data_IF_593464591394
#
_entry.id   IF_593464591394
#
_cell.length_a   1.000
_cell.length_b   1.000
_cell.length_c   1.000
_cell.angle_alpha   90.00
_cell.angle_beta   90.00
_cell.angle_gamma   90.00
#
_symmetry.space_group_name_H-M   'P 1'
#
loop_
_entity.id
_entity.type
_entity.pdbx_description
1 polymer ?
#
# COMPACT_ATOMS: atom_id res chain seq x y z
N UNK A 1 -22.91 -39.21 27.31
CA UNK A 1 -21.69 -37.76 26.93
C UNK A 1 -21.87 -37.25 25.27
N UNK A 2 -22.81 -36.58 24.55
CA UNK A 2 -22.61 -36.24 23.02
C UNK A 2 -21.80 -35.38 23.02
N UNK A 3 -20.70 -34.83 22.79
CA UNK A 3 -19.86 -33.65 22.53
C UNK A 3 -19.99 -32.75 21.43
N UNK A 4 -20.38 -31.47 21.23
CA UNK A 4 -21.19 -30.97 20.19
C UNK A 4 -19.94 -30.91 18.87
N UNK A 5 -20.08 -31.40 18.12
CA UNK A 5 -19.53 -30.91 17.21
C UNK A 5 -19.42 -29.69 16.40
N UNK A 6 -18.13 -28.69 16.53
CA UNK A 6 -18.34 -27.10 16.29
C UNK A 6 -17.79 -27.43 14.62
N UNK A 7 -18.82 -27.26 14.14
CA UNK A 7 -18.99 -27.13 12.47
C UNK A 7 -18.28 -25.65 12.49
N UNK A 8 -16.83 -25.57 12.18
CA UNK A 8 -16.52 -24.44 11.32
C UNK A 8 -17.47 -24.36 10.03
N UNK A 9 -18.18 -23.09 10.50
CA UNK A 9 -19.15 -22.49 9.52
C UNK A 9 -18.20 -21.99 8.33
N UNK A 10 -17.76 -22.30 7.38
CA UNK A 10 -17.04 -22.07 5.85
C UNK A 10 -18.17 -20.63 6.03
N UNK A 11 -17.86 -19.21 6.09
CA UNK A 11 -18.53 -18.54 5.59
C UNK A 11 -18.05 -17.94 3.61
N UNK A 12 -18.65 -18.26 3.47
CA UNK A 12 -18.06 -17.82 1.66
C UNK A 12 -18.91 -16.42 1.34
N UNK A 13 -18.37 -15.85 0.67
CA UNK A 13 -19.02 -14.58 0.10
C UNK A 13 -18.96 -14.34 -1.25
N UNK A 14 -19.54 -13.74 -2.06
CA UNK A 14 -19.07 -14.25 -3.48
C UNK A 14 -18.37 -12.76 -4.19
N UNK A 15 -17.56 -12.38 -4.60
CA UNK A 15 -16.70 -11.51 -5.53
C UNK A 15 -17.41 -11.08 -6.56
N UNK A 16 -17.64 -10.40 -6.91
CA UNK A 16 -18.34 -9.49 -8.65
C UNK A 16 -17.55 -8.22 -8.42
N UNK A 17 -16.92 -8.37 -10.05
CA UNK A 17 -16.34 -7.35 -10.80
C UNK A 17 -16.65 -7.53 -12.17
N UNK A 18 -17.36 -5.81 -12.86
CA UNK A 18 -17.30 -6.28 -14.16
C UNK A 18 -15.80 -5.45 -14.80
N UNK A 19 -15.70 -6.32 -16.18
CA UNK A 19 -14.36 -6.65 -16.68
C UNK A 19 -14.40 -6.39 -18.38
N UNK A 20 -13.65 -5.90 -19.09
CA UNK A 20 -13.76 -6.24 -20.42
C UNK A 20 -13.80 -7.81 -21.22
N UNK A 21 -14.72 -8.37 -21.82
CA UNK A 21 -14.62 -9.37 -22.25
C UNK A 21 -13.60 -10.14 -22.95
N UNK A 22 -12.94 -9.37 -23.50
CA UNK A 22 -11.36 -10.02 -24.23
C UNK A 22 -10.46 -10.10 -22.75
N UNK A 23 -10.25 -9.06 -21.94
CA UNK A 23 -9.01 -8.88 -20.84
C UNK A 23 -9.62 -10.28 -20.30
N UNK A 24 -10.89 -10.60 -19.51
CA UNK A 24 -11.47 -12.12 -19.32
C UNK A 24 -10.35 -13.14 -19.86
N UNK A 25 -11.34 -13.45 -21.69
CA UNK A 25 -10.55 -14.70 -22.10
C UNK A 25 -9.16 -14.31 -22.15
N UNK A 26 -8.52 -13.26 -22.42
CA UNK A 26 -6.87 -13.12 -22.19
C UNK A 26 -5.91 -13.78 -20.80
N UNK A 27 -6.65 -13.19 -19.98
CA UNK A 27 -6.57 -13.71 -18.57
C UNK A 27 -7.17 -15.17 -18.01
N UNK A 28 -7.61 -15.75 -18.29
CA UNK A 28 -8.34 -16.98 -18.15
C UNK A 28 -6.93 -17.62 -18.98
N UNK A 29 -6.90 -17.63 -20.19
CA UNK A 29 -5.93 -18.57 -20.93
C UNK A 29 -4.18 -18.23 -20.13
N UNK A 30 -4.05 -17.37 -20.14
CA UNK A 30 -2.51 -17.30 -19.30
C UNK A 30 -2.61 -17.73 -17.54
N UNK A 31 -3.66 -17.65 -17.24
CA UNK A 31 -3.99 -18.57 -15.88
C UNK A 31 -4.20 -20.00 -15.92
N UNK A 32 -4.95 -20.26 -16.84
CA UNK A 32 -4.69 -21.79 -17.02
C UNK A 32 -3.63 -22.22 -17.61
N UNK A 33 -2.68 -21.81 -17.98
CA UNK A 33 -1.12 -22.23 -18.58
C UNK A 33 -0.29 -22.41 -17.20
N UNK A 34 -0.60 -21.75 -16.31
CA UNK A 34 -0.59 -22.08 -14.61
C UNK A 34 -1.34 -22.74 -14.05
N UNK A 35 -2.21 -23.70 -14.43
CA UNK A 35 -3.07 -24.35 -13.75
C UNK A 35 -3.99 -23.49 -12.53
N UNK A 36 -4.34 -22.54 -13.03
CA UNK A 36 -5.25 -21.72 -11.77
C UNK A 36 -6.41 -21.44 -12.71
N UNK A 37 -7.86 -20.81 -12.11
CA UNK A 37 -9.04 -20.77 -12.42
C UNK A 37 -8.90 -19.03 -12.38
N UNK A 38 -9.53 -17.85 -13.19
CA UNK A 38 -9.67 -16.57 -12.30
C UNK A 38 -10.33 -16.58 -11.18
N UNK A 39 -11.35 -17.62 -10.09
CA UNK A 39 -11.40 -17.74 -8.86
C UNK A 39 -9.81 -17.33 -8.07
N UNK A 40 -8.94 -19.19 -8.36
CA UNK A 40 -8.19 -18.72 -7.42
C UNK A 40 -6.98 -17.62 -7.66
N UNK A 41 -6.97 -16.86 -9.17
CA UNK A 41 -6.33 -15.96 -9.25
C UNK A 41 -6.81 -14.40 -7.70
N UNK A 42 -7.88 -14.70 -8.06
CA UNK A 42 -8.82 -13.62 -7.15
C UNK A 42 -8.39 -13.56 -5.81
N UNK A 43 -8.68 -15.66 -5.13
CA UNK A 43 -8.15 -15.12 -3.55
C UNK A 43 -6.95 -15.32 -3.62
N UNK A 44 -6.21 -15.36 -4.26
CA UNK A 44 -4.95 -15.80 -4.53
C UNK A 44 -4.44 -14.08 -4.05
N UNK A 45 -4.67 -12.93 -5.27
CA UNK A 45 -4.60 -11.38 -4.89
C UNK A 45 -4.90 -11.20 -3.54
N UNK A 46 -5.80 -11.28 -3.20
CA UNK A 46 -6.84 -10.92 -2.09
C UNK A 46 -6.10 -11.45 -0.52
N UNK A 47 -5.27 -12.61 -0.29
CA UNK A 47 -4.38 -13.29 0.27
C UNK A 47 -3.43 -12.29 0.28
N UNK A 48 -2.99 -12.15 -0.80
CA UNK A 48 -1.53 -11.14 -1.12
C UNK A 48 -1.89 -9.72 -0.29
N UNK A 49 -2.82 -9.50 -0.71
CA UNK A 49 -3.37 -7.88 -0.27
C UNK A 49 -3.11 -7.39 1.07
N UNK A 50 -3.97 -8.86 1.91
CA UNK A 50 -3.54 -9.06 3.53
C UNK A 50 -2.53 -9.30 4.10
N UNK A 51 -1.68 -10.20 3.20
CA UNK A 51 -0.23 -10.31 3.81
C UNK A 51 0.48 -9.47 4.07
N UNK A 52 0.64 -8.34 2.92
CA UNK A 52 1.98 -7.43 2.52
C UNK A 52 1.17 -5.44 2.81
N UNK A 53 -0.54 -5.76 3.26
CA UNK A 53 -1.03 -4.87 4.20
C UNK A 53 -1.55 -3.72 3.06
N UNK A 54 -1.21 -3.99 1.49
CA UNK A 54 -0.92 -3.12 0.37
C UNK A 54 -1.10 -4.06 -0.82
N UNK A 55 -1.17 -3.26 -1.80
CA UNK A 55 -0.86 -3.78 -3.54
C UNK A 55 0.30 -4.79 -3.76
N UNK A 56 -0.42 -5.77 -3.89
CA UNK A 56 0.77 -7.14 -3.75
C UNK A 56 1.80 -6.85 -5.84
N UNK A 57 1.64 -5.55 -6.12
CA UNK A 57 2.43 -5.06 -7.42
C UNK A 57 2.97 -3.73 -6.86
N UNK A 58 4.29 -3.14 -7.20
CA UNK A 58 4.46 -2.11 -7.26
C UNK A 58 3.36 -1.24 -8.05
N UNK A 59 2.77 0.01 -7.14
CA UNK A 59 2.19 1.02 -7.86
C UNK A 59 2.81 2.25 -7.83
N UNK A 60 3.37 2.09 -9.10
CA UNK A 60 4.20 3.56 -9.56
C UNK A 60 3.57 4.87 -10.05
N UNK A 61 2.81 4.86 -8.94
CA UNK A 61 2.57 6.53 -8.89
C UNK A 61 3.68 7.18 -7.58
N UNK A 62 4.31 7.72 -8.50
CA UNK A 62 5.45 8.06 -7.44
C UNK A 62 4.67 9.67 -6.98
N UNK A 63 4.27 9.39 -5.56
CA UNK A 63 3.22 10.28 -5.06
C UNK A 63 4.09 11.99 -4.82
N UNK A 64 3.45 12.94 -5.49
CA UNK A 64 4.61 14.42 -5.40
C UNK A 64 5.28 14.70 -4.22
N UNK A 65 4.60 14.43 -2.99
CA UNK A 65 5.00 14.61 -1.91
C UNK A 65 5.73 13.69 -1.54
N UNK A 66 6.76 12.79 -1.75
CA UNK A 66 7.38 11.72 -1.41
C UNK A 66 8.79 11.98 -2.12
N UNK A 67 8.21 12.24 -3.43
CA UNK A 67 9.27 12.67 -4.68
C UNK A 67 9.71 14.08 -4.52
N UNK A 68 8.92 15.35 -3.44
CA UNK A 68 9.29 16.39 -3.01
C UNK A 68 10.59 16.60 -1.59
N UNK A 69 9.88 15.66 -0.64
CA UNK A 69 10.56 15.12 0.58
C UNK A 69 11.93 14.29 0.18
N UNK A 70 12.01 13.65 -0.57
CA UNK A 70 13.07 13.11 -0.95
C UNK A 70 14.10 13.97 -1.58
N UNK A 71 14.09 14.32 -2.83
CA UNK A 71 14.48 16.00 -3.45
C UNK A 71 15.24 16.66 -1.87
N UNK A 72 14.28 17.37 -0.98
CA UNK A 72 14.82 18.08 -0.19
C UNK A 72 15.22 17.11 1.16
N UNK A 73 15.19 16.14 1.55
CA UNK A 73 16.24 15.54 2.02
C UNK A 73 17.73 14.92 1.68
N UNK A 74 17.98 15.15 0.17
CA UNK A 74 18.89 15.23 -0.55
C UNK A 74 19.92 16.48 -0.32
N UNK A 75 19.17 17.68 -0.06
CA UNK A 75 19.78 18.67 0.00
C UNK A 75 20.16 19.19 1.39
N UNK A 76 19.48 18.86 2.28
CA UNK A 76 19.31 18.81 3.42
C UNK A 76 20.57 17.87 4.09
N UNK A 77 20.62 16.91 3.92
CA UNK A 77 22.02 16.07 3.81
C UNK A 77 23.27 16.08 3.37
N UNK A 78 23.32 17.00 2.65
CA UNK A 78 24.58 17.59 1.74
C UNK A 78 25.05 18.85 2.59
N UNK A 79 24.04 19.48 3.79
CA UNK A 79 24.08 20.39 4.36
C UNK A 79 24.01 20.71 5.56
N UNK A 80 23.76 19.41 6.65
CA UNK A 80 23.85 19.25 7.98
C UNK A 80 24.69 18.15 8.36
N UNK A 81 25.65 18.23 8.68
CA UNK A 81 26.22 16.85 9.70
C UNK A 81 26.12 17.00 11.29
N UNK A 82 25.35 16.22 12.31
CA UNK A 82 24.96 16.43 13.44
C UNK A 82 26.12 15.09 14.40
N UNK A 83 26.52 15.56 15.66
CA UNK A 83 27.12 15.17 16.00
C UNK A 83 26.28 13.86 16.96
N UNK A 84 25.77 13.83 17.40
CA UNK A 84 24.47 13.71 18.13
C UNK A 84 22.59 13.66 17.60
N UNK A 85 22.00 12.45 18.25
CA UNK A 85 20.61 12.63 18.21
C UNK A 85 20.50 14.22 18.50
N UNK A 86 20.27 14.73 19.63
CA UNK A 86 20.49 16.21 20.52
C UNK A 86 20.16 17.05 19.17
N UNK A 87 21.25 17.32 19.04
CA UNK A 87 22.15 18.47 18.26
C UNK A 87 20.71 18.35 16.93
N UNK A 88 20.71 16.95 16.16
CA UNK A 88 19.26 17.07 15.02
C UNK A 88 18.32 17.81 15.45
N UNK A 89 17.70 17.28 16.62
CA UNK A 89 16.24 17.30 16.91
C UNK A 89 16.19 19.14 17.70
N UNK A 90 17.22 19.75 17.85
CA UNK A 90 16.96 20.86 18.38
C UNK A 90 17.06 21.82 17.08
N UNK A 91 17.61 21.10 15.88
CA UNK A 91 18.17 22.08 14.96
C UNK A 91 16.53 21.74 13.99
N UNK A 92 15.95 20.50 14.27
CA UNK A 92 14.56 20.70 13.77
C UNK A 92 13.60 21.57 14.15
N UNK A 93 13.55 21.91 15.46
CA UNK A 93 12.41 22.46 16.18
C UNK A 93 12.70 24.26 15.57
N UNK A 94 14.26 24.55 15.45
CA UNK A 94 14.24 25.72 15.40
C UNK A 94 13.88 26.06 14.02
N UNK A 95 13.91 24.93 12.65
CA UNK A 95 13.16 24.97 11.76
C UNK A 95 11.47 24.72 11.63
N UNK A 96 10.83 24.04 12.47
CA UNK A 96 9.66 24.22 12.06
C UNK A 96 9.04 25.55 13.44
N UNK A 97 9.61 26.36 13.50
CA UNK A 97 9.19 27.58 14.50
C UNK A 97 9.06 29.05 12.99
N UNK A 98 9.64 28.53 12.26
CA UNK A 98 9.86 29.37 10.82
C UNK A 98 8.50 28.76 10.02
N UNK A 99 7.58 28.26 9.88
CA UNK A 99 6.80 27.94 8.79
C UNK A 99 5.27 28.11 9.23
N UNK A 100 4.43 29.30 8.40
CA UNK A 100 3.37 29.98 8.71
C UNK A 100 2.14 28.51 8.41
N UNK A 101 1.95 28.04 9.39
CA UNK A 101 0.39 27.52 9.22
C UNK A 101 -0.26 27.60 8.27
N UNK A 102 -0.14 26.98 7.05
CA UNK A 102 -0.65 27.34 5.44
C UNK A 102 -2.29 27.04 6.12
N UNK A 103 -3.25 27.60 7.25
CA UNK A 103 -4.58 27.17 7.22
C UNK A 103 -5.30 28.27 5.74
N UNK A 104 -5.82 26.99 4.94
CA UNK A 104 -6.66 27.59 3.55
C UNK A 104 -7.64 26.20 3.57
N UNK A 105 -8.06 26.34 4.60
CA UNK A 105 -9.70 25.11 3.95
C UNK A 105 -10.16 26.72 3.47
N UNK A 106 -10.66 26.42 2.18
CA UNK A 106 -11.33 27.57 0.85
C UNK A 106 -12.58 26.33 0.27
N UNK A 107 -13.59 26.69 0.95
CA UNK A 107 -14.79 26.50 0.48
C UNK A 107 -15.16 24.92 -0.68
#
# INVERSE_FOLDING_TARGET
>A
MRFPMFATEVKTTDVRARIEPDLKEHAQRVLAENGLTISDAVRLFLRQVVLVHGLPFEVRIPNAATLRALKESDTLARKARFRNAQELLDDLEKQQEGQPAATERQD
#
